data_IF_408999457264
#
_entry.id   IF_408999457264
#
_cell.length_a   1.000
_cell.length_b   1.000
_cell.length_c   1.000
_cell.angle_alpha   90.00
_cell.angle_beta   90.00
_cell.angle_gamma   90.00
#
_symmetry.space_group_name_H-M   'P 1'
#
loop_
_entity.id
_entity.type
_entity.pdbx_description
1 polymer ?
#
# COMPACT_ATOMS: atom_id res chain seq x y z
N UNK A 1 -2.62 -14.78 -13.58
CA UNK A 1 -1.68 -14.93 -13.02
C UNK A 1 -0.40 -15.49 -13.67
N UNK A 2 0.69 -15.56 -14.55
CA UNK A 2 1.51 -16.40 -14.30
C UNK A 2 2.66 -16.23 -13.38
N UNK A 3 2.88 -17.45 -12.95
CA UNK A 3 3.70 -17.81 -11.27
C UNK A 3 4.67 -18.28 -11.63
N UNK A 4 4.74 -19.17 -12.83
CA UNK A 4 6.19 -19.69 -13.19
C UNK A 4 7.75 -19.03 -12.62
N UNK A 5 8.19 -18.14 -12.80
CA UNK A 5 8.79 -17.39 -12.33
C UNK A 5 9.16 -17.49 -10.78
N UNK A 6 8.02 -17.24 -10.11
CA UNK A 6 7.99 -17.92 -8.20
C UNK A 6 8.29 -18.98 -8.11
N UNK A 7 7.64 -20.36 -8.88
CA UNK A 7 8.45 -21.77 -9.06
C UNK A 7 9.34 -21.65 -9.44
N UNK A 8 9.83 -21.28 -10.03
CA UNK A 8 11.74 -21.58 -10.96
C UNK A 8 12.43 -20.86 -9.20
N UNK A 9 12.40 -19.55 -9.43
CA UNK A 9 12.70 -18.96 -8.36
C UNK A 9 12.75 -19.84 -7.03
N UNK A 10 11.97 -20.31 -6.33
CA UNK A 10 11.71 -21.18 -5.14
C UNK A 10 12.38 -22.87 -5.78
N UNK A 11 12.50 -23.32 -6.50
CA UNK A 11 13.13 -24.11 -6.75
C UNK A 11 14.48 -23.80 -6.57
N UNK A 12 15.28 -22.66 -7.45
CA UNK A 12 16.66 -22.04 -6.91
C UNK A 12 17.35 -22.13 -5.53
N UNK A 13 16.11 -21.55 -4.84
CA UNK A 13 16.95 -21.00 -3.35
C UNK A 13 16.78 -22.31 -2.44
N UNK A 14 15.66 -22.82 -2.68
CA UNK A 14 15.09 -24.23 -2.09
C UNK A 14 13.75 -23.43 -1.31
N UNK A 15 13.18 -24.30 -0.48
CA UNK A 15 11.94 -24.08 0.14
C UNK A 15 12.08 -23.66 1.63
N UNK A 16 13.06 -24.09 2.09
CA UNK A 16 12.99 -23.16 3.34
C UNK A 16 13.53 -21.80 3.55
N UNK A 17 14.97 -21.90 2.10
CA UNK A 17 15.08 -20.08 2.39
C UNK A 17 14.37 -19.40 1.48
N UNK A 18 13.43 -19.30 0.96
CA UNK A 18 12.07 -19.09 0.33
C UNK A 18 11.20 -18.77 1.46
N UNK A 19 10.80 -19.86 1.94
CA UNK A 19 9.89 -19.51 3.38
C UNK A 19 10.70 -18.51 4.60
N UNK A 20 11.75 -18.46 4.83
CA UNK A 20 12.65 -17.61 5.38
C UNK A 20 12.33 -15.81 4.64
N UNK A 21 12.66 -16.06 3.41
CA UNK A 21 12.68 -14.43 2.87
C UNK A 21 11.14 -13.80 3.08
N UNK A 22 10.68 -14.95 2.50
CA UNK A 22 8.79 -14.53 2.77
C UNK A 22 8.90 -14.03 4.23
N UNK A 23 9.16 -14.44 5.05
CA UNK A 23 8.37 -14.25 6.39
C UNK A 23 9.07 -13.03 7.04
N UNK A 24 10.34 -12.97 6.43
CA UNK A 24 11.31 -11.41 7.36
C UNK A 24 10.67 -10.71 6.24
N UNK A 25 10.15 -10.98 4.92
CA UNK A 25 9.68 -9.87 4.19
C UNK A 25 8.19 -9.41 4.93
N UNK A 26 7.44 -10.28 4.93
CA UNK A 26 5.99 -9.65 5.63
C UNK A 26 6.34 -9.08 7.37
N UNK A 27 7.44 -9.60 7.96
CA UNK A 27 7.51 -9.38 9.11
C UNK A 27 7.87 -7.70 8.95
N UNK A 28 8.77 -7.26 8.18
CA UNK A 28 9.37 -6.06 8.02
C UNK A 28 7.99 -5.07 7.33
N UNK A 29 7.57 -5.85 7.04
CA UNK A 29 6.03 -4.76 6.29
C UNK A 29 5.08 -4.15 7.14
N UNK A 30 4.77 -5.58 8.18
CA UNK A 30 4.10 -5.36 9.38
C UNK A 30 4.67 -4.19 10.34
N UNK A 31 6.11 -4.38 10.71
CA UNK A 31 6.34 -3.98 11.38
C UNK A 31 6.43 -1.88 11.24
N UNK A 32 6.86 -1.76 9.88
CA UNK A 32 6.93 -0.84 8.95
C UNK A 32 5.13 0.05 8.96
N UNK A 33 4.19 -1.02 8.78
CA UNK A 33 3.05 0.04 8.66
C UNK A 33 2.82 0.18 9.96
N UNK A 34 2.96 -0.57 11.35
CA UNK A 34 2.85 -0.61 12.75
C UNK A 34 3.49 0.88 13.48
N UNK A 35 4.61 0.73 12.31
CA UNK A 35 5.48 2.18 12.97
C UNK A 35 4.83 3.96 12.52
N UNK A 36 4.22 3.71 11.33
CA UNK A 36 4.32 4.62 10.50
C UNK A 36 2.42 5.13 11.38
N UNK A 37 1.29 3.97 11.58
CA UNK A 37 0.55 4.11 12.61
C UNK A 37 0.61 5.03 13.74
N UNK A 38 1.50 4.26 14.60
CA UNK A 38 2.00 4.47 15.82
C UNK A 38 2.39 6.16 16.11
N UNK A 39 2.98 6.50 14.68
CA UNK A 39 3.38 8.14 14.48
C UNK A 39 2.31 8.82 14.51
N UNK A 40 1.45 8.08 13.48
CA UNK A 40 0.03 9.39 13.04
C UNK A 40 -0.92 9.61 14.53
N UNK A 41 -0.72 8.65 15.37
CA UNK A 41 -1.39 7.96 16.48
C UNK A 41 -0.85 9.26 17.66
N UNK A 42 0.24 9.22 17.55
CA UNK A 42 1.09 10.69 18.48
C UNK A 42 1.60 9.47 19.15
N UNK A 43 1.81 8.02 19.44
CA UNK A 43 1.86 6.86 20.34
C UNK A 43 3.79 6.48 19.91
N UNK A 44 3.99 6.96 21.20
CA UNK A 44 5.95 5.88 21.26
C UNK A 44 6.08 4.58 19.71
N UNK A 45 6.99 4.91 19.01
CA UNK A 45 7.36 3.84 18.28
C UNK A 45 8.39 2.74 18.97
N UNK A 46 7.94 1.47 18.84
CA UNK A 46 9.06 0.57 18.79
C UNK A 46 10.25 0.56 18.23
N UNK A 47 11.46 1.01 18.72
CA UNK A 47 13.10 0.59 18.19
C UNK A 47 13.62 -0.97 18.73
N UNK A 48 13.58 -1.61 18.06
CA UNK A 48 14.32 -2.84 18.74
C UNK A 48 15.62 -3.06 17.93
N UNK A 49 16.72 -4.14 18.96
CA UNK A 49 17.99 -4.13 18.08
C UNK A 49 18.01 -5.15 16.77
N UNK A 50 17.00 -5.87 16.96
CA UNK A 50 17.24 -6.94 15.66
C UNK A 50 16.96 -6.15 14.57
N UNK A 51 17.56 -6.80 13.77
CA UNK A 51 17.97 -6.32 12.43
C UNK A 51 16.68 -5.70 11.51
N UNK A 52 15.68 -6.79 11.26
CA UNK A 52 14.32 -6.39 10.57
C UNK A 52 13.36 -5.25 11.47
N UNK A 53 13.53 -5.37 12.85
CA UNK A 53 13.05 -4.14 13.76
C UNK A 53 13.61 -2.95 12.96
N UNK A 54 15.10 -2.67 13.18
CA UNK A 54 15.74 -1.55 12.74
C UNK A 54 15.43 -1.41 11.62
N UNK A 55 15.32 -2.23 10.12
CA UNK A 55 15.07 -1.71 8.92
C UNK A 55 13.57 -1.81 8.62
N UNK A 56 12.65 -2.05 9.42
CA UNK A 56 11.19 -1.36 9.74
C UNK A 56 11.02 -0.15 10.15
N UNK A 57 12.02 -0.14 11.36
CA UNK A 57 12.05 1.49 11.67
C UNK A 57 12.17 2.61 11.12
N UNK A 58 13.60 2.28 10.14
CA UNK A 58 14.44 3.37 9.34
C UNK A 58 13.82 3.43 8.00
N UNK A 59 12.29 2.39 7.79
CA UNK A 59 11.83 2.71 6.26
C UNK A 59 10.38 3.54 6.74
N UNK A 60 9.99 3.17 7.80
CA UNK A 60 8.97 4.36 8.19
C UNK A 60 9.56 5.59 8.74
N UNK A 61 10.56 6.03 9.22
CA UNK A 61 11.43 7.05 9.04
C UNK A 61 11.45 7.87 7.62
N UNK A 62 11.32 7.04 6.53
CA UNK A 62 11.55 7.55 5.34
C UNK A 62 9.96 7.89 4.91
N UNK A 63 8.86 7.02 5.51
CA UNK A 63 7.49 7.81 4.93
C UNK A 63 7.17 8.85 5.60
N UNK A 64 7.69 8.77 7.25
CA UNK A 64 7.25 9.71 8.12
C UNK A 64 8.32 11.46 7.36
N UNK A 65 8.80 11.28 7.02
CA UNK A 65 9.80 12.47 6.94
C UNK A 65 9.70 12.58 5.52
N UNK A 66 9.54 12.24 4.51
CA UNK A 66 9.32 12.51 3.15
C UNK A 66 7.63 12.39 2.42
N UNK A 67 7.00 11.68 2.90
CA UNK A 67 5.83 11.28 2.77
C UNK A 67 4.58 12.33 3.32
N UNK A 68 4.60 11.41 4.88
CA UNK A 68 3.56 12.05 6.22
C UNK A 68 3.80 14.25 5.79
N UNK A 69 4.67 14.74 5.83
CA UNK A 69 5.03 15.73 5.75
C UNK A 69 3.86 16.88 4.48
N UNK A 70 3.22 15.96 3.59
CA UNK A 70 2.29 16.22 2.75
C UNK A 70 0.69 15.88 2.57
N UNK A 71 1.05 15.38 4.44
CA UNK A 71 -0.69 15.04 4.60
C UNK A 71 -1.24 16.01 5.22
N UNK A 72 -2.39 16.93 5.11
CA UNK A 72 -2.73 18.08 5.63
C UNK A 72 -3.46 17.25 7.17
N UNK A 73 -4.36 16.37 6.79
CA UNK A 73 -4.99 16.00 7.66
C UNK A 73 -5.50 14.32 7.33
N UNK A 74 -6.14 13.52 8.61
CA UNK A 74 -5.98 12.47 8.79
C UNK A 74 -7.62 12.26 9.44
N UNK A 75 -8.38 11.57 8.63
CA UNK A 75 -9.73 10.99 8.59
C UNK A 75 -10.32 9.58 8.95
N UNK A 76 -8.81 8.51 8.59
CA UNK A 76 -8.66 7.78 9.27
C UNK A 76 -7.41 6.74 9.15
N UNK A 77 -7.46 5.66 10.00
CA UNK A 77 -5.91 5.55 9.72
C UNK A 77 -6.85 3.26 9.80
N UNK A 78 -6.39 2.61 8.77
CA UNK A 78 -6.51 0.90 8.50
C UNK A 78 -8.16 1.06 8.72
N UNK A 79 -8.31 2.05 7.96
CA UNK A 79 -10.45 1.59 7.38
C UNK A 79 -10.50 0.84 6.71
N UNK A 80 -11.85 -0.24 7.59
CA UNK A 80 -12.65 -0.91 6.98
C UNK A 80 -13.41 -0.90 5.57
N UNK A 81 -13.03 -1.17 4.22
CA UNK A 81 -13.82 -1.14 3.15
C UNK A 81 -14.86 -1.61 2.73
N UNK A 82 -16.02 -1.65 2.72
CA UNK A 82 -16.66 -2.31 1.99
C UNK A 82 -17.65 -1.82 0.88
N UNK A 83 -17.62 -2.62 -0.36
CA UNK A 83 -18.33 -2.24 -1.27
C UNK A 83 -19.73 -3.63 -1.28
N UNK A 84 -20.78 -2.97 -0.53
CA UNK A 84 -22.18 -4.15 -0.72
C UNK A 84 -22.13 -4.94 -1.85
N UNK A 85 -21.50 -6.36 -1.13
CA UNK A 85 -21.93 -7.63 -2.32
C UNK A 85 -20.84 -7.73 -3.11
N UNK A 86 -19.84 -7.10 -3.76
CA UNK A 86 -18.85 -6.73 -4.47
C UNK A 86 -17.59 -7.53 -3.92
N UNK A 87 -17.21 -6.46 -3.01
CA UNK A 87 -15.53 -6.57 -2.40
C UNK A 87 -15.23 -6.08 -1.13
N UNK A 88 -14.21 -6.53 -0.51
CA UNK A 88 -14.02 -5.90 0.93
C UNK A 88 -12.40 -5.59 0.98
N UNK A 89 -11.74 -4.75 1.71
CA UNK A 89 -10.91 -4.31 1.88
C UNK A 89 -10.46 -3.35 3.03
N UNK A 90 -8.81 -3.18 3.23
CA UNK A 90 -8.94 -2.61 4.15
C UNK A 90 -7.61 -1.34 3.58
N UNK A 91 -8.16 0.09 4.17
CA UNK A 91 -6.67 1.14 3.76
C UNK A 91 -6.35 1.72 4.42
N UNK A 92 -4.63 1.68 4.38
CA UNK A 92 -3.65 1.87 5.53
C UNK A 92 -4.46 3.59 6.02
N UNK A 93 -4.55 4.47 5.33
CA UNK A 93 -4.41 6.08 5.42
C UNK A 93 -5.59 6.48 4.46
N UNK A 94 -6.69 7.24 5.05
CA UNK A 94 -7.58 8.46 4.23
C UNK A 94 -7.17 9.61 5.12
N UNK A 95 -7.22 10.82 3.95
CA UNK A 95 -7.80 11.94 4.44
C UNK A 95 -7.00 12.63 3.48
N UNK A 96 -6.05 14.11 3.73
CA UNK A 96 -5.90 15.04 2.89
C UNK A 96 -4.59 15.10 2.50
N UNK A 97 -3.98 14.90 1.53
CA UNK A 97 -3.03 15.37 0.94
C UNK A 97 -2.61 16.01 -0.31
N UNK A 98 -1.71 17.24 -0.05
CA UNK A 98 -1.38 17.94 -0.95
C UNK A 98 -2.59 19.05 -0.74
N UNK A 99 -3.53 19.19 -0.14
CA UNK A 99 -4.99 19.45 0.10
C UNK A 99 -5.96 18.99 -1.38
N UNK A 100 -5.91 18.03 -1.44
CA UNK A 100 -6.57 16.96 -1.72
C UNK A 100 -6.96 15.96 -1.58
N UNK A 101 -8.42 15.52 -0.75
CA UNK A 101 -9.01 14.27 -0.29
C UNK A 101 -8.22 12.96 -1.48
N UNK A 102 -7.72 11.91 -0.69
CA UNK A 102 -6.76 10.84 -1.11
C UNK A 102 -6.62 9.57 0.09
N UNK A 103 -7.07 8.46 -1.13
CA UNK A 103 -6.57 7.23 -0.43
C UNK A 103 -4.74 6.95 -0.18
N UNK A 104 -4.31 6.63 1.14
CA UNK A 104 -2.60 6.43 0.98
C UNK A 104 -2.58 5.19 1.02
N UNK A 105 -1.66 4.58 1.12
CA UNK A 105 -1.51 3.45 1.16
C UNK A 105 0.46 3.27 0.96
N UNK A 106 1.06 2.80 1.85
CA UNK A 106 2.36 2.27 2.56
C UNK A 106 2.85 1.12 1.65
N UNK A 107 3.73 0.85 1.02
CA UNK A 107 4.62 -0.28 0.62
C UNK A 107 6.19 -1.06 0.38
N UNK A 108 6.44 -1.26 1.42
CA UNK A 108 7.17 -2.05 1.54
C UNK A 108 7.82 -2.70 -0.15
N UNK A 109 9.13 -2.58 -0.01
CA UNK A 109 9.60 -3.23 -1.68
C UNK A 109 11.08 -3.73 -1.44
N UNK A 110 11.84 -4.38 -1.91
CA UNK A 110 13.16 -4.87 -2.17
C UNK A 110 13.98 -3.92 -2.69
N UNK A 111 13.41 -3.09 -3.60
CA UNK A 111 13.60 -1.57 -4.36
C UNK A 111 12.79 -0.76 -5.14
N UNK A 112 12.93 0.36 -4.91
CA UNK A 112 11.73 1.27 -5.89
C UNK A 112 11.40 0.38 -6.82
N UNK A 113 10.46 0.31 -7.02
CA UNK A 113 9.90 -0.23 -8.37
C UNK A 113 9.63 0.89 -9.06
N UNK A 114 9.21 0.54 -10.60
CA UNK A 114 8.99 2.12 -11.65
C UNK A 114 7.39 1.90 -11.91
N UNK A 115 6.87 2.76 -12.04
CA UNK A 115 5.63 3.35 -12.19
C UNK A 115 4.94 2.50 -12.84
N UNK A 116 5.14 2.56 -13.87
CA UNK A 116 4.72 0.96 -14.73
C UNK A 116 4.52 -0.08 -13.77
N UNK A 117 5.53 -0.39 -13.12
CA UNK A 117 5.16 -1.67 -12.00
C UNK A 117 4.24 -2.19 -11.02
N UNK A 118 3.35 -0.81 -11.02
CA UNK A 118 2.85 -0.68 -9.69
C UNK A 118 1.24 0.02 -10.31
N UNK A 119 0.77 -0.54 -11.29
CA UNK A 119 -0.31 -0.52 -12.01
C UNK A 119 -1.61 -1.14 -10.58
N UNK A 120 -1.02 -2.64 -10.61
CA UNK A 120 -1.95 -3.29 -9.41
C UNK A 120 -2.20 -2.24 -8.14
N UNK A 121 -1.15 -1.40 -7.55
CA UNK A 121 -1.57 -0.47 -6.41
C UNK A 121 -2.31 0.36 -6.37
N UNK A 122 -1.79 0.90 -8.05
CA UNK A 122 -3.89 2.08 -8.43
C UNK A 122 -4.70 1.44 -8.62
N UNK A 123 -4.59 0.04 -8.83
CA UNK A 123 -6.16 -0.22 -9.01
C UNK A 123 -6.63 -0.62 -7.23
N UNK A 124 -5.83 -1.07 -6.79
CA UNK A 124 -6.50 -1.33 -5.67
C UNK A 124 -6.47 -0.08 -4.48
N UNK A 125 -5.95 1.43 -4.78
CA UNK A 125 -6.00 2.52 -4.23
C UNK A 125 -7.46 3.14 -5.13
N UNK A 126 -7.87 2.98 -6.07
CA UNK A 126 -8.89 3.51 -6.88
C UNK A 126 -10.19 2.33 -6.53
N UNK A 127 -10.23 0.87 -5.99
CA UNK A 127 -11.24 0.22 -5.65
C UNK A 127 -11.53 0.74 -4.40
N UNK A 128 -10.73 1.34 -3.20
CA UNK A 128 -10.77 2.20 -2.27
C UNK A 128 -11.43 3.16 -2.38
N UNK A 129 -10.48 3.61 -3.05
CA UNK A 129 -11.46 5.42 -3.08
C UNK A 129 -12.87 5.36 -3.71
N UNK A 130 -13.44 4.61 -4.58
CA UNK A 130 -14.86 3.90 -5.02
C UNK A 130 -15.79 3.42 -3.66
N UNK A 131 -15.43 2.54 -2.85
CA UNK A 131 -15.82 2.56 -1.95
C UNK A 131 -16.09 3.39 -0.90
N UNK A 132 -14.93 4.03 -0.30
CA UNK A 132 -15.10 5.25 0.67
C UNK A 132 -16.31 6.42 0.11
N UNK A 133 -16.00 6.60 -0.97
CA UNK A 133 -17.01 7.30 -1.74
C UNK A 133 -18.42 6.99 -1.61
N UNK A 134 -18.71 5.70 -2.38
CA UNK A 134 -20.23 4.96 -2.00
C UNK A 134 -20.42 4.84 -0.57
N UNK A 135 -19.99 4.40 0.15
CA UNK A 135 -20.01 4.11 1.71
C UNK A 135 -20.06 5.86 2.87
N UNK A 136 -19.29 6.49 2.47
CA UNK A 136 -19.56 7.66 3.50
C UNK A 136 -19.37 9.61 2.32
N UNK A 137 -20.22 8.89 0.89
CA UNK A 137 -20.64 10.04 0.49
C UNK A 137 -19.33 11.13 0.18
N UNK A 138 -18.52 10.65 -0.15
CA UNK A 138 -17.27 11.62 -0.48
C UNK A 138 -16.81 11.48 -1.87
N UNK A 139 -15.91 12.36 -2.44
CA UNK A 139 -15.48 12.58 -3.59
C UNK A 139 -14.16 12.40 -3.85
N UNK A 140 -13.44 10.95 -3.38
CA UNK A 140 -12.17 11.13 -3.47
C UNK A 140 -11.61 10.47 -4.84
N UNK A 141 -10.43 11.03 -5.54
CA UNK A 141 -10.30 11.57 -7.01
C UNK A 141 -8.67 11.31 -7.00
N UNK A 142 -7.90 10.72 -5.99
CA UNK A 142 -6.63 10.88 -5.98
C UNK A 142 -6.06 9.20 -4.91
N UNK A 143 -5.11 8.84 -5.52
CA UNK A 143 -4.33 7.57 -4.85
C UNK A 143 -3.06 8.00 -4.54
N UNK A 144 -2.28 7.90 -3.22
CA UNK A 144 -0.80 8.22 -3.16
C UNK A 144 0.00 6.90 -2.87
N UNK A 145 0.90 6.20 -3.57
CA UNK A 145 2.02 5.22 -2.51
C UNK A 145 3.09 5.89 -2.09
N UNK A 146 3.12 5.65 -0.99
CA UNK A 146 4.84 6.04 -0.27
C UNK A 146 5.20 4.67 -0.42
N UNK A 147 6.17 4.04 -1.49
CA UNK A 147 6.88 3.20 -1.17
C UNK A 147 8.22 3.68 -0.53
N UNK A 148 8.82 2.65 0.28
CA UNK A 148 10.06 2.57 0.96
C UNK A 148 10.68 1.60 0.98
N UNK A 149 12.44 1.10 0.85
CA UNK A 149 12.61 -0.12 0.19
C UNK A 149 13.45 -0.68 1.31
N UNK A 150 13.76 -1.57 1.34
CA UNK A 150 15.18 -2.22 1.99
C UNK A 150 16.58 -1.81 2.02
N UNK A 151 16.98 -1.14 0.93
CA UNK A 151 17.98 0.01 0.42
C UNK A 151 17.66 1.44 1.49
N UNK A 152 16.59 1.71 1.95
CA UNK A 152 16.47 2.83 2.61
C UNK A 152 16.00 3.98 1.36
N UNK A 153 15.75 3.39 0.37
CA UNK A 153 15.26 4.45 -0.31
C UNK A 153 13.83 4.37 -0.54
N UNK A 154 13.20 5.70 -1.11
CA UNK A 154 11.86 6.13 -0.74
C UNK A 154 11.51 6.75 -2.20
N UNK A 155 10.26 6.53 -2.16
CA UNK A 155 9.43 7.30 -3.53
C UNK A 155 7.81 7.45 -3.32
N UNK A 156 7.40 8.53 -3.68
CA UNK A 156 5.76 8.97 -3.70
C UNK A 156 5.51 8.50 -5.40
N UNK A 157 4.19 7.94 -5.68
CA UNK A 157 3.80 7.81 -6.32
C UNK A 157 1.99 8.41 -6.24
N UNK A 158 1.67 9.23 -7.26
CA UNK A 158 0.43 9.41 -6.95
C UNK A 158 -0.63 9.61 -8.43
N UNK A 159 -1.66 9.11 -8.05
CA UNK A 159 -2.88 8.50 -9.15
C UNK A 159 -3.54 9.92 -8.63
N UNK A 160 -4.05 10.90 -10.13
CA UNK A 160 -5.31 12.03 -9.86
C UNK A 160 -5.41 12.01 -11.11
N UNK A 161 -6.44 12.97 -11.49
CA UNK A 161 -7.12 13.43 -12.24
C UNK A 161 -7.92 12.39 -13.39
N UNK A 162 -7.39 12.41 -14.72
CA UNK A 162 -8.12 11.24 -15.65
C UNK A 162 -7.01 10.19 -15.45
N UNK A 163 -6.07 10.11 -15.30
CA UNK A 163 -5.57 8.75 -14.58
C UNK A 163 -5.86 8.04 -13.57
N UNK A 164 -7.02 8.41 -12.65
CA UNK A 164 -7.74 8.12 -11.74
C UNK A 164 -8.64 6.99 -12.11
N UNK A 165 -9.34 7.90 -13.15
CA UNK A 165 -10.25 7.24 -13.63
C UNK A 165 -10.73 6.26 -14.65
N UNK A 166 -9.23 6.01 -15.18
CA UNK A 166 -8.51 5.31 -15.81
C UNK A 166 -8.39 3.54 -15.12
N UNK A 167 -8.12 4.11 -14.01
CA UNK A 167 -7.58 2.63 -12.73
C UNK A 167 -9.09 2.28 -12.16
N UNK A 168 -10.07 3.49 -12.21
CA UNK A 168 -11.33 2.73 -11.69
C UNK A 168 -11.60 2.01 -12.75
N UNK A 169 -11.77 2.12 -13.99
CA UNK A 169 -12.54 1.26 -14.91
C UNK A 169 -11.32 -0.09 -15.04
N UNK A 170 -10.10 0.48 -14.93
CA UNK A 170 -9.35 -1.55 -15.04
C UNK A 170 -9.55 -2.01 -13.79
N UNK A 171 -10.07 -1.44 -12.41
CA UNK A 171 -10.50 -1.95 -11.56
C UNK A 171 -11.72 -2.77 -11.65
N UNK A 172 -12.56 -2.15 -12.26
CA UNK A 172 -14.08 -2.49 -13.00
C UNK A 172 -13.68 -3.93 -13.49
N UNK A 173 -12.88 -3.71 -14.88
CA UNK A 173 -13.09 -4.74 -15.61
C UNK A 173 -12.02 -6.14 -15.20
N UNK A 174 -11.21 -5.74 -14.36
CA UNK A 174 -11.22 -6.92 -13.16
C UNK A 174 -11.89 -7.56 -12.78
N UNK A 175 -13.12 -6.89 -12.12
CA UNK A 175 -13.60 -7.34 -11.31
C UNK A 175 -15.19 -8.18 -11.97
N UNK A 176 -15.44 -7.25 -12.93
CA UNK A 176 -16.00 -8.30 -14.19
C UNK A 176 -15.36 -9.57 -14.50
N UNK A 177 -14.02 -9.80 -14.87
CA UNK A 177 -13.32 -10.95 -15.52
C UNK A 177 -13.09 -12.17 -14.37
N UNK A 178 -13.72 -11.13 -12.91
CA UNK A 178 -13.16 -12.11 -11.72
C UNK A 178 -14.93 -13.25 -11.83
N UNK A 179 -15.99 -12.01 -12.01
CA UNK A 179 -16.82 -12.76 -11.33
C UNK A 179 -17.72 -13.54 -13.24
N UNK A 180 -17.03 -13.37 -14.25
CA UNK A 180 -17.27 -14.21 -15.18
C UNK A 180 -16.42 -15.12 -15.04
N UNK A 181 -15.46 -15.67 -14.53
CA UNK A 181 -14.66 -16.85 -14.78
C UNK A 181 -15.22 -17.86 -13.35
N UNK A 182 -15.89 -17.33 -12.58
CA UNK A 182 -16.95 -18.40 -11.10
C UNK A 182 -18.22 -19.52 -11.89
#
# INVERSE_FOLDING_TARGET
>A
MDKTFLVEWRKRIGDKAADQIVREASNAGTLMHTSVERHILGLERERKSNVIHKLAYDMAENIIKRGLVNVNEVWGIEVPLYFPGVYAGRTDLVGVYNGASAIMDHKNSKKIKKREWIDDYFCQGAAYALCHNEVYGTDIKQVVIFMASRDLDYKTFVLEGNEFHTYCDKWIAKLEQYFNNQ
#
